data_IF_475176469656
#
_entry.id   IF_475176469656
#
_cell.length_a   1.000
_cell.length_b   1.000
_cell.length_c   1.000
_cell.angle_alpha   90.00
_cell.angle_beta   90.00
_cell.angle_gamma   90.00
#
_symmetry.space_group_name_H-M   'P 1'
#
loop_
_entity.id
_entity.type
_entity.pdbx_description
1 polymer ?
#
# COMPACT_ATOMS: atom_id res chain seq x y z
N UNK A 1 -48.78 -12.46 -1.09
CA UNK A 1 -47.90 -13.97 -1.06
C UNK A 1 -47.19 -14.24 -2.05
N UNK A 2 -45.74 -13.66 -2.34
CA UNK A 2 -44.76 -14.47 -1.16
C UNK A 2 -44.22 -15.70 -2.22
N UNK A 3 -43.01 -15.63 -2.73
CA UNK A 3 -41.86 -15.00 -3.15
C UNK A 3 -40.86 -15.51 -3.86
N UNK A 4 -40.34 -14.18 -4.46
CA UNK A 4 -39.03 -13.65 -4.68
C UNK A 4 -38.24 -14.58 -5.15
N UNK A 5 -37.49 -13.79 -6.60
CA UNK A 5 -36.54 -13.97 -7.20
C UNK A 5 -35.28 -15.21 -6.51
N UNK A 6 -35.50 -16.13 -7.38
CA UNK A 6 -33.96 -16.94 -7.59
C UNK A 6 -33.20 -16.43 -8.24
N UNK A 7 -32.35 -14.76 -7.76
CA UNK A 7 -31.50 -14.68 -8.37
C UNK A 7 -29.98 -15.69 -7.46
N UNK A 8 -29.98 -16.37 -8.62
CA UNK A 8 -28.57 -17.08 -8.61
C UNK A 8 -27.34 -16.29 -7.90
N UNK A 9 -27.26 -15.76 -6.53
CA UNK A 9 -26.21 -15.42 -5.63
C UNK A 9 -25.42 -16.81 -6.35
N UNK A 10 -24.43 -16.71 -7.22
CA UNK A 10 -22.82 -17.15 -7.62
C UNK A 10 -22.06 -16.47 -5.97
N UNK A 11 -22.06 -16.98 -4.82
CA UNK A 11 -21.13 -16.66 -3.96
C UNK A 11 -19.71 -17.16 -5.01
N UNK A 12 -19.75 -15.82 -5.82
CA UNK A 12 -18.29 -15.83 -6.67
C UNK A 12 -16.97 -16.00 -5.80
N UNK A 13 -16.66 -17.79 -5.36
CA UNK A 13 -15.18 -17.76 -4.62
C UNK A 13 -14.84 -16.65 -4.39
N UNK A 14 -14.38 -15.70 -3.45
CA UNK A 14 -13.18 -14.80 -3.61
C UNK A 14 -12.08 -15.25 -3.08
N UNK A 15 -11.03 -15.53 -4.08
CA UNK A 15 -9.63 -15.56 -4.16
C UNK A 15 -9.48 -15.06 -2.90
N UNK A 16 -9.03 -16.05 -1.89
CA UNK A 16 -8.70 -15.61 -0.68
C UNK A 16 -6.91 -15.22 -1.16
N UNK A 17 -6.72 -14.31 -0.99
CA UNK A 17 -5.53 -13.75 -1.41
C UNK A 17 -4.54 -14.56 -0.06
N UNK A 18 -3.01 -14.56 -0.27
CA UNK A 18 -2.78 -14.96 0.51
C UNK A 18 -2.16 -13.90 1.59
N UNK A 19 -2.26 -12.86 1.20
CA UNK A 19 -1.76 -11.95 1.97
C UNK A 19 -3.30 -11.42 3.16
N UNK A 20 -4.12 -11.87 2.82
CA UNK A 20 -5.24 -11.79 3.39
C UNK A 20 -5.41 -12.90 5.00
N UNK A 21 -4.45 -14.00 4.75
CA UNK A 21 -4.28 -15.09 5.84
C UNK A 21 -2.80 -14.31 6.79
N UNK A 22 -2.00 -13.01 6.12
CA UNK A 22 -1.05 -12.61 7.22
C UNK A 22 -1.87 -11.71 8.21
N UNK A 23 -0.99 -11.32 9.40
CA UNK A 23 -1.44 -10.94 10.62
C UNK A 23 -1.47 -9.30 9.92
N UNK A 24 -2.37 -8.40 9.81
CA UNK A 24 -2.71 -7.13 9.63
C UNK A 24 -2.11 -6.35 10.56
N UNK A 25 -0.89 -5.18 10.35
CA UNK A 25 -0.39 -3.87 11.20
C UNK A 25 -1.06 -2.94 10.18
N UNK A 26 -0.99 -1.70 11.52
CA UNK A 26 -0.76 -0.38 10.53
C UNK A 26 0.62 -0.32 10.45
N UNK A 27 0.72 0.33 9.07
CA UNK A 27 1.98 1.06 8.69
C UNK A 27 1.58 2.12 7.93
N UNK A 28 2.51 3.21 7.19
CA UNK A 28 2.95 4.36 6.71
C UNK A 28 3.47 4.30 5.90
N UNK A 29 3.00 4.19 4.99
CA UNK A 29 4.19 4.40 3.34
C UNK A 29 4.84 5.79 3.06
N UNK A 30 5.75 5.88 3.32
CA UNK A 30 6.40 7.27 2.89
C UNK A 30 7.57 6.91 1.18
N UNK A 31 7.29 7.98 0.62
CA UNK A 31 7.66 8.73 -0.41
C UNK A 31 8.17 9.74 -0.07
N UNK A 32 9.99 9.71 -0.93
CA UNK A 32 10.67 10.33 -0.82
C UNK A 32 10.22 11.67 -2.31
N UNK A 33 11.10 12.90 -2.27
CA UNK A 33 11.43 13.56 -3.39
C UNK A 33 12.34 13.12 -4.87
N UNK A 34 12.96 11.77 -4.19
CA UNK A 34 13.65 11.25 -5.47
C UNK A 34 12.59 9.80 -5.70
N UNK A 35 11.88 9.73 -5.54
CA UNK A 35 10.79 8.81 -5.87
C UNK A 35 11.13 7.43 -5.12
N UNK A 36 12.02 7.36 -3.76
CA UNK A 36 11.93 6.58 -2.88
C UNK A 36 11.04 5.95 -1.83
N UNK A 37 10.58 5.09 -1.90
CA UNK A 37 9.53 4.66 -1.09
C UNK A 37 10.13 3.31 -0.08
N UNK A 38 9.66 3.51 1.22
CA UNK A 38 9.32 2.47 2.16
C UNK A 38 8.36 2.79 3.07
N UNK A 39 8.11 1.63 3.90
CA UNK A 39 6.96 1.28 4.62
C UNK A 39 7.67 1.23 6.01
N UNK A 40 6.96 1.73 7.56
CA UNK A 40 7.20 2.03 8.83
C UNK A 40 5.68 1.85 9.41
N UNK A 41 6.63 1.21 10.49
CA UNK A 41 5.37 0.35 11.83
C UNK A 41 4.63 1.76 12.31
N UNK A 42 3.15 1.19 11.94
CA UNK A 42 2.39 2.47 12.86
C UNK A 42 2.22 3.85 12.09
N UNK A 43 1.26 4.14 12.75
CA UNK A 43 0.43 5.43 12.35
C UNK A 43 0.83 6.64 12.88
N UNK A 44 1.94 6.69 13.86
CA UNK A 44 2.39 7.78 14.76
C UNK A 44 3.62 8.23 14.39
N UNK A 45 4.03 7.72 13.52
CA UNK A 45 5.80 8.25 12.81
C UNK A 45 5.55 9.36 12.44
N UNK A 46 6.40 10.68 12.44
CA UNK A 46 6.84 11.67 11.13
C UNK A 46 7.78 11.03 10.72
N UNK A 47 7.25 11.63 9.23
CA UNK A 47 7.79 10.94 8.59
C UNK A 47 9.12 11.95 7.75
N UNK A 48 8.51 13.12 8.46
CA UNK A 48 9.40 14.45 7.82
C UNK A 48 10.65 14.66 8.50
N UNK A 49 10.46 13.59 9.65
CA UNK A 49 11.80 13.66 10.18
C UNK A 49 12.86 12.59 10.40
N UNK A 50 11.88 11.42 9.01
CA UNK A 50 13.31 10.52 9.19
C UNK A 50 14.45 10.80 9.12
N UNK A 51 15.10 9.75 8.42
CA UNK A 51 16.24 9.87 7.73
C UNK A 51 16.11 9.69 6.16
N UNK A 52 17.19 10.37 5.05
CA UNK A 52 16.97 10.19 3.74
C UNK A 52 18.19 10.25 3.24
N UNK A 53 18.31 9.81 2.49
CA UNK A 53 19.72 9.89 1.40
C UNK A 53 19.79 11.14 1.11
N UNK A 54 21.24 10.96 0.99
CA UNK A 54 22.27 12.88 0.29
C UNK A 54 21.62 13.01 -0.70
N UNK A 55 20.69 14.68 -0.32
CA UNK A 55 20.04 15.22 -1.43
C UNK A 55 18.60 14.61 -1.52
N UNK A 56 18.04 14.26 -0.81
CA UNK A 56 16.69 13.48 -0.71
C UNK A 56 15.61 14.03 0.81
N UNK A 57 14.65 14.16 0.55
CA UNK A 57 13.28 14.45 1.81
C UNK A 57 12.50 14.17 1.19
N UNK A 58 11.46 14.47 3.09
CA UNK A 58 10.24 14.11 2.12
C UNK A 58 9.17 14.59 1.25
N UNK A 59 8.57 13.61 0.83
CA UNK A 59 7.42 14.07 -0.11
C UNK A 59 6.49 14.06 0.44
N UNK A 60 5.79 12.54 0.73
CA UNK A 60 4.46 12.12 0.93
C UNK A 60 4.14 10.82 1.68
N UNK A 61 2.98 11.02 2.75
CA UNK A 61 2.96 9.91 3.34
C UNK A 61 1.51 8.82 3.00
N UNK A 62 1.39 7.87 3.60
CA UNK A 62 0.44 7.51 2.94
C UNK A 62 0.21 6.54 4.67
N UNK A 63 -1.24 6.47 5.16
CA UNK A 63 -1.61 5.65 6.05
C UNK A 63 -2.24 4.20 5.68
N UNK A 64 -2.05 3.14 5.86
CA UNK A 64 -2.62 2.02 5.71
C UNK A 64 -2.50 0.49 6.51
N UNK A 65 -2.73 -0.54 5.96
CA UNK A 65 -2.47 -1.71 6.66
C UNK A 65 -1.51 -2.87 5.68
N UNK A 66 -0.51 -3.28 6.48
CA UNK A 66 0.29 -4.43 5.74
C UNK A 66 -0.13 -5.29 4.64
N UNK A 67 -1.46 -5.82 4.99
CA UNK A 67 -1.83 -6.58 3.73
C UNK A 67 -2.32 -6.01 3.15
N UNK A 68 -2.69 -4.76 2.73
CA UNK A 68 -3.31 -4.00 1.38
C UNK A 68 -2.38 -3.54 0.52
N UNK A 69 -2.34 -3.49 -0.60
CA UNK A 69 -1.28 -3.04 -1.56
C UNK A 69 -1.18 -1.72 -1.27
N UNK A 70 -0.28 -0.53 -2.04
CA UNK A 70 0.23 0.53 -2.25
C UNK A 70 0.11 1.03 -3.40
N UNK A 71 -0.54 1.87 -3.99
CA UNK A 71 -1.01 1.80 -5.36
C UNK A 71 -0.31 3.75 -5.97
N UNK A 72 0.91 3.56 -6.79
CA UNK A 72 1.25 4.39 -7.21
C UNK A 72 0.79 5.05 -8.49
N UNK A 73 0.74 6.17 -8.98
CA UNK A 73 0.35 6.80 -10.31
C UNK A 73 1.53 7.79 -10.81
N UNK A 74 1.98 7.34 -11.86
CA UNK A 74 3.08 8.17 -12.28
C UNK A 74 2.56 9.36 -13.35
N UNK A 75 3.27 10.54 -13.40
CA UNK A 75 2.80 11.72 -14.41
C UNK A 75 2.58 10.97 -15.98
N UNK A 76 2.69 9.73 -16.59
CA UNK A 76 2.33 8.77 -17.63
C UNK A 76 1.40 8.43 -17.47
N UNK A 77 0.33 8.09 -16.41
CA UNK A 77 -1.14 7.77 -16.10
C UNK A 77 -0.73 6.05 -16.03
N UNK A 78 0.61 5.48 -15.76
CA UNK A 78 0.08 4.40 -15.38
C UNK A 78 0.25 4.13 -14.12
N UNK A 79 -0.14 2.66 -13.58
CA UNK A 79 0.00 2.47 -11.99
C UNK A 79 1.00 1.49 -11.41
N UNK A 80 1.21 1.18 -10.57
CA UNK A 80 2.53 0.16 -10.10
C UNK A 80 1.67 -0.25 -8.55
N UNK A 81 1.34 -1.29 -8.50
CA UNK A 81 0.82 -1.82 -7.34
C UNK A 81 2.36 -2.50 -6.79
N UNK A 82 2.41 -2.20 -4.98
CA UNK A 82 2.81 -3.13 -4.21
C UNK A 82 2.72 -3.20 -2.54
N UNK A 83 3.45 -4.70 -2.14
CA UNK A 83 2.66 -5.07 -1.11
C UNK A 83 3.72 -4.01 -0.07
N UNK A 84 3.16 -3.62 1.07
CA UNK A 84 4.18 -2.84 2.21
C UNK A 84 4.69 -3.98 2.56
N UNK A 85 4.78 -4.99 2.85
CA UNK A 85 5.79 -6.48 3.28
C UNK A 85 6.53 -6.47 2.31
N UNK A 86 6.72 -6.28 0.88
CA UNK A 86 7.74 -6.27 -0.25
C UNK A 86 8.87 -4.92 0.19
N UNK A 87 8.02 -3.84 0.68
CA UNK A 87 8.81 -2.72 0.56
C UNK A 87 9.94 -2.82 2.00
N UNK A 88 10.81 -3.01 1.98
CA UNK A 88 11.58 -3.26 3.72
C UNK A 88 12.11 -1.91 3.79
N UNK A 89 13.03 -1.93 4.65
CA UNK A 89 13.85 -0.37 5.17
C UNK A 89 14.66 -0.68 3.97
N UNK A 90 14.87 -1.00 3.07
CA UNK A 90 15.69 -0.73 1.43
C UNK A 90 14.75 -0.53 0.27
N UNK A 91 14.79 0.74 0.29
CA UNK A 91 13.81 1.64 -0.87
C UNK A 91 13.78 0.73 -1.85
N UNK A 92 12.56 0.78 -2.43
CA UNK A 92 12.55 0.72 -3.50
C UNK A 92 12.39 2.25 -4.41
N UNK A 93 12.58 2.12 -5.70
CA UNK A 93 12.49 3.45 -6.76
C UNK A 93 11.09 3.47 -7.79
N UNK A 94 10.21 4.27 -7.38
CA UNK A 94 9.22 4.30 -8.44
C UNK A 94 9.40 5.68 -9.29
N UNK A 95 8.98 5.28 -10.77
CA UNK A 95 9.21 6.45 -11.43
C UNK A 95 8.17 7.07 -11.64
N UNK A 96 7.22 7.92 -10.74
CA UNK A 96 6.60 9.14 -10.92
C UNK A 96 7.09 10.17 -11.86
#
# INVERSE_FOLDING_TARGET
MNDVLLFDLKEEAKVVNEQDMLPSEPVTIVLSEMGWVRSAKGHEIDPSTMSYRAGDSYHSAVRGMSNQPVLFLDSTGRSYSLSPNDMHQAVAKVSL
#
